data_IF_002810393450
#
_entry.id   IF_002810393450
#
_cell.length_a   1.000
_cell.length_b   1.000
_cell.length_c   1.000
_cell.angle_alpha   90.00
_cell.angle_beta   90.00
_cell.angle_gamma   90.00
#
_symmetry.space_group_name_H-M   'P 1'
#
loop_
_entity.id
_entity.type
_entity.pdbx_description
1 polymer ?
#
# COMPACT_ATOMS: atom_id res chain seq x y z
N UNK A 1 -0.34 15.39 0.33
CA UNK A 1 -0.40 14.32 0.42
C UNK A 1 0.82 13.84 -0.55
N UNK A 2 1.33 12.88 -0.46
CA UNK A 2 2.55 12.70 -1.66
C UNK A 2 2.14 11.20 -1.77
N UNK A 3 2.52 10.64 -3.35
CA UNK A 3 2.69 9.31 -3.34
C UNK A 3 4.13 8.97 -3.72
N UNK A 4 4.77 7.77 -3.01
CA UNK A 4 5.93 7.89 -3.63
C UNK A 4 6.14 6.36 -4.20
N UNK A 5 6.75 6.02 -5.05
CA UNK A 5 7.31 4.96 -5.77
C UNK A 5 8.80 4.29 -4.91
N UNK A 6 8.56 2.88 -4.06
CA UNK A 6 9.52 2.64 -3.21
C UNK A 6 10.72 1.68 -4.37
N UNK A 7 12.19 1.82 -4.75
CA UNK A 7 12.40 1.15 -5.47
C UNK A 7 13.80 0.41 -4.47
N UNK A 8 14.02 0.59 -3.70
CA UNK A 8 15.22 0.49 -2.99
C UNK A 8 14.79 -0.25 -0.90
N UNK A 9 15.58 -1.03 -0.81
CA UNK A 9 14.99 -1.85 1.12
C UNK A 9 15.15 -0.58 1.78
N UNK A 10 16.04 -0.17 1.71
CA UNK A 10 16.14 1.09 2.27
C UNK A 10 15.02 2.37 1.91
N UNK A 11 14.23 2.52 1.04
CA UNK A 11 13.22 3.45 1.04
C UNK A 11 11.66 2.31 2.22
N UNK A 12 11.91 1.32 2.44
CA UNK A 12 10.66 1.22 3.28
C UNK A 12 10.96 1.79 5.26
N UNK A 13 12.22 2.15 5.44
CA UNK A 13 12.48 3.09 6.50
C UNK A 13 11.68 4.26 6.54
N UNK A 14 11.83 5.05 5.78
CA UNK A 14 10.57 5.83 5.10
C UNK A 14 8.84 5.29 5.38
N UNK A 15 8.59 4.51 5.13
CA UNK A 15 7.00 4.06 5.28
C UNK A 15 7.21 3.55 6.60
N UNK A 16 8.19 2.94 7.50
CA UNK A 16 8.02 2.36 8.83
C UNK A 16 7.64 3.75 9.92
N UNK A 17 8.54 4.89 9.38
CA UNK A 17 8.93 5.82 10.32
C UNK A 17 7.76 6.49 9.96
N UNK A 18 6.62 6.97 8.88
CA UNK A 18 6.37 7.58 8.76
C UNK A 18 4.47 7.15 8.99
N UNK A 19 4.38 5.20 9.46
CA UNK A 19 3.53 4.67 10.12
C UNK A 19 3.50 5.15 11.63
N UNK A 20 4.38 5.63 12.02
CA UNK A 20 4.63 6.09 13.55
C UNK A 20 3.82 7.57 13.85
N UNK A 21 3.68 8.06 12.52
CA UNK A 21 3.48 9.04 13.21
C UNK A 21 1.34 9.22 12.39
N UNK A 22 1.23 8.14 12.04
CA UNK A 22 -0.35 8.00 11.27
C UNK A 22 -0.47 7.11 10.59
N UNK A 23 -1.85 6.56 10.27
CA UNK A 23 -1.64 5.34 9.07
C UNK A 23 -1.13 6.22 8.09
N UNK A 24 -0.70 4.51 7.77
CA UNK A 24 -0.24 5.20 5.76
C UNK A 24 -0.35 4.23 4.61
N UNK A 25 -0.27 4.44 3.64
CA UNK A 25 -1.15 3.39 3.06
C UNK A 25 -0.25 2.80 2.30
N UNK A 26 0.07 1.29 1.26
CA UNK A 26 1.52 0.54 0.63
C UNK A 26 0.31 -0.16 -0.02
N UNK A 27 0.65 -0.08 -1.28
CA UNK A 27 0.06 -0.62 -2.51
C UNK A 27 1.50 -1.47 -3.14
N UNK A 28 1.34 -2.61 -3.01
CA UNK A 28 1.82 -3.86 -3.88
C UNK A 28 0.91 -4.12 -5.75
N UNK A 29 2.03 -3.03 -6.52
CA UNK A 29 1.45 -3.45 -8.24
C UNK A 29 1.83 -4.19 -8.98
N UNK A 30 1.41 -5.14 -9.58
CA UNK A 30 1.50 -5.99 -10.48
C UNK A 30 1.44 -5.40 -12.44
N UNK A 31 2.06 -5.30 -13.01
CA UNK A 31 2.32 -4.32 -14.32
C UNK A 31 1.93 -4.90 -15.20
N UNK A 32 1.82 -6.12 -15.13
CA UNK A 32 1.53 -7.04 -16.05
C UNK A 32 -0.35 -7.96 -16.14
N UNK A 33 -0.79 -7.40 -15.24
CA UNK A 33 -2.43 -8.21 -14.27
C UNK A 33 -3.50 -6.99 -14.99
N UNK A 34 -4.68 -7.11 -15.18
CA UNK A 34 -5.53 -6.23 -15.46
C UNK A 34 -6.31 -6.07 -14.47
N UNK A 35 -6.20 -7.31 -13.35
CA UNK A 35 -7.25 -7.06 -12.14
C UNK A 35 -6.39 -5.77 -11.00
N UNK A 36 -4.63 -5.97 -11.19
CA UNK A 36 -3.74 -5.18 -10.49
C UNK A 36 -4.14 -3.43 -11.28
N UNK A 37 -4.25 -3.39 -12.63
CA UNK A 37 -4.58 -1.99 -12.99
C UNK A 37 -6.23 -1.69 -12.55
N UNK A 38 -6.68 -2.23 -12.49
CA UNK A 38 -7.99 -1.80 -11.60
C UNK A 38 -7.66 -1.57 -10.04
N UNK A 39 -7.39 -2.28 -9.60
CA UNK A 39 -7.08 -1.65 -8.04
C UNK A 39 -6.17 -0.61 -8.15
N UNK A 40 -4.82 -0.70 -8.99
CA UNK A 40 -4.20 0.80 -8.40
C UNK A 40 -4.99 1.87 -9.04
N UNK A 41 -6.13 2.04 -10.40
CA UNK A 41 -7.20 2.95 -10.47
C UNK A 41 -7.92 3.57 -9.49
N UNK A 42 -8.31 2.13 -8.37
CA UNK A 42 -8.93 2.69 -7.34
C UNK A 42 -8.16 3.39 -6.37
N UNK A 43 -7.04 2.65 -5.99
CA UNK A 43 -6.29 3.36 -4.86
C UNK A 43 -5.78 5.28 -5.59
N UNK A 44 -5.20 5.02 -7.04
CA UNK A 44 -5.13 7.07 -6.73
C UNK A 44 -6.59 7.48 -7.22
N UNK A 45 -7.86 7.00 -7.50
CA UNK A 45 -9.02 7.89 -7.41
C UNK A 45 -9.41 7.85 -5.71
N UNK A 46 -9.22 6.83 -4.50
CA UNK A 46 -9.53 7.54 -3.33
C UNK A 46 -8.04 8.66 -3.24
N UNK A 47 -7.31 7.98 -3.45
CA UNK A 47 -6.02 9.25 -3.31
C UNK A 47 -6.28 11.10 -4.05
N UNK A 48 -7.02 11.23 -5.08
CA UNK A 48 -7.27 12.01 -5.46
C UNK A 48 -8.56 12.95 -4.89
N UNK A 49 -9.45 11.79 -4.17
CA UNK A 49 -10.42 12.71 -3.57
C UNK A 49 -10.33 13.09 -1.71
N UNK A 50 -9.53 11.77 -1.25
CA UNK A 50 -9.57 11.68 -0.06
C UNK A 50 -8.01 11.46 0.68
N UNK A 51 -7.13 11.52 -0.18
CA UNK A 51 -5.88 11.09 0.30
C UNK A 51 -4.89 12.40 1.03
N UNK A 52 -5.57 13.89 0.99
CA UNK A 52 -5.19 15.24 1.37
C UNK A 52 -3.27 14.74 2.21
N UNK A 53 -4.54 14.05 3.43
CA UNK A 53 -3.61 13.51 5.15
C UNK A 53 -3.15 12.34 5.38
N UNK A 54 -2.69 11.84 4.34
CA UNK A 54 -2.52 10.38 4.68
C UNK A 54 -1.31 10.45 3.51
N UNK A 55 -0.43 9.84 3.92
CA UNK A 55 1.27 9.29 3.03
C UNK A 55 1.02 8.34 2.47
N UNK A 56 1.32 7.62 0.79
CA UNK A 56 1.19 6.67 0.19
C UNK A 56 2.29 6.28 -0.39
N UNK A 57 2.67 4.90 -0.11
CA UNK A 57 3.52 4.72 -1.09
C UNK A 57 2.86 2.78 -1.97
N UNK A 58 3.84 2.85 -3.02
CA UNK A 58 3.58 1.73 -3.78
C UNK A 58 4.90 1.10 -4.27
N UNK A 59 4.69 -0.32 -4.49
CA UNK A 59 5.76 -1.01 -5.04
C UNK A 59 5.46 -1.76 -6.12
N UNK A 60 6.36 -1.70 -7.19
CA UNK A 60 5.91 -3.15 -8.73
C UNK A 60 6.61 -4.26 -8.09
N UNK A 61 5.76 -5.31 -7.87
CA UNK A 61 5.67 -6.69 -7.43
C UNK A 61 7.18 -7.17 -8.22
N UNK A 62 7.19 -7.22 -9.82
CA UNK A 62 7.90 -7.76 -10.44
C UNK A 62 9.73 -6.90 -10.82
N UNK A 63 9.63 -5.98 -11.17
CA UNK A 63 10.57 -4.85 -10.93
C UNK A 63 11.11 -4.94 -9.90
N UNK A 64 10.98 -4.43 -8.63
CA UNK A 64 11.56 -4.43 -7.34
C UNK A 64 10.93 -5.23 -6.30
N UNK A 65 11.21 -6.58 -7.13
CA UNK A 65 10.80 -8.11 -6.29
C UNK A 65 11.52 -8.11 -4.73
N UNK A 66 12.91 -7.49 -4.24
CA UNK A 66 13.33 -7.59 -2.79
C UNK A 66 12.48 -6.84 -2.16
N UNK A 67 11.83 -5.81 -2.16
CA UNK A 67 11.46 -4.79 -1.88
C UNK A 67 9.76 -5.45 -1.35
N UNK A 68 9.00 -6.14 -2.60
CA UNK A 68 7.93 -6.84 -2.28
C UNK A 68 7.81 -7.86 -1.16
N UNK A 69 9.16 -9.08 -1.26
CA UNK A 69 9.24 -9.97 -0.36
C UNK A 69 9.45 -9.07 0.63
N UNK A 70 10.26 -8.48 0.73
CA UNK A 70 10.61 -7.49 2.84
C UNK A 70 9.48 -7.30 3.12
N UNK A 71 8.30 -6.67 2.41
CA UNK A 71 7.26 -6.68 3.11
C UNK A 71 6.19 -7.54 3.73
N UNK A 72 6.32 -8.53 2.55
CA UNK A 72 5.63 -9.50 3.18
C UNK A 72 6.28 -10.14 4.74
N UNK A 73 7.72 -9.87 4.84
CA UNK A 73 8.12 -10.91 6.09
C UNK A 73 7.94 -9.77 7.04
N UNK A 74 8.21 -8.81 6.48
CA UNK A 74 8.04 -7.82 7.78
C UNK A 74 6.75 -7.13 8.25
N UNK A 75 5.77 -7.30 7.72
CA UNK A 75 3.98 -7.29 8.09
C UNK A 75 3.87 -8.83 8.44
N UNK A 76 4.60 -9.52 8.13
CA UNK A 76 3.85 -11.04 8.38
C UNK A 76 2.73 -11.21 7.62
N UNK A 77 2.27 -10.61 7.03
CA UNK A 77 1.10 -11.04 5.74
C UNK A 77 1.91 -11.76 4.45
N UNK A 78 1.34 -12.86 4.26
CA UNK A 78 1.11 -13.50 2.54
C UNK A 78 1.30 -12.83 1.33
N UNK A 79 2.25 -12.56 0.78
CA UNK A 79 2.23 -11.66 -0.76
C UNK A 79 1.02 -12.36 -1.68
N UNK A 80 0.53 -10.97 -1.59
CA UNK A 80 -0.70 -10.88 -2.90
C UNK A 80 -0.50 -10.20 -4.11
N UNK A 81 -0.86 -10.02 -5.14
CA UNK A 81 -0.71 -8.66 -6.37
C UNK A 81 -1.90 -8.80 -6.78
N UNK A 82 -2.61 -7.97 -6.97
CA UNK A 82 -2.52 -6.71 -6.36
C UNK A 82 -2.96 -6.53 -4.31
N UNK A 83 -2.22 -5.89 -4.03
CA UNK A 83 -2.21 -5.93 -2.37
C UNK A 83 -2.18 -4.60 -1.89
N UNK A 84 -2.73 -4.24 -0.73
CA UNK A 84 -2.78 -2.66 -0.15
C UNK A 84 -2.95 -3.07 1.58
N UNK A 85 -2.44 -2.65 2.10
CA UNK A 85 -2.08 -2.61 3.12
C UNK A 85 -2.03 -0.73 4.03
N UNK A 86 -3.10 -1.06 4.84
CA UNK A 86 -2.60 0.03 6.17
C UNK A 86 -1.85 -0.10 7.28
N UNK A 87 -0.70 0.50 7.17
CA UNK A 87 0.18 0.54 8.32
C UNK A 87 0.22 1.40 8.78
N UNK A 88 0.40 1.14 10.83
CA UNK A 88 0.56 2.04 11.35
C UNK A 88 1.10 1.36 12.64
N UNK A 89 1.95 2.12 13.19
CA UNK A 89 2.95 2.10 14.39
C UNK A 89 3.85 0.52 13.78
N UNK A 90 4.34 0.68 12.54
CA UNK A 90 5.35 -0.53 11.35
C UNK A 90 4.41 -1.81 11.82
N UNK A 91 3.42 -1.93 11.78
CA UNK A 91 2.31 -2.79 12.10
C UNK A 91 0.90 -2.83 10.78
N UNK A 92 1.04 -3.75 9.59
CA UNK A 92 -0.21 -3.86 9.21
C UNK A 92 -1.88 -3.91 9.87
N UNK A 93 -2.57 -2.93 9.81
CA UNK A 93 -3.84 -3.11 10.60
C UNK A 93 -5.01 -3.49 9.64
N UNK A 94 -4.97 -3.64 8.54
CA UNK A 94 -5.79 -4.08 7.45
C UNK A 94 -5.22 -4.14 6.34
N UNK A 95 -5.24 -5.14 5.63
CA UNK A 95 -4.84 -5.30 4.33
C UNK A 95 -6.15 -6.17 3.45
N UNK A 96 -6.02 -5.34 2.08
CA UNK A 96 -6.84 -6.27 0.74
C UNK A 96 -6.59 -6.41 -0.10
N UNK A 97 -6.82 -7.53 -1.44
CA UNK A 97 -6.27 -7.97 -2.54
C UNK A 97 -7.18 -8.20 -3.37
N UNK A 98 -6.87 -8.00 -4.81
CA UNK A 98 -7.23 -7.85 -5.72
C UNK A 98 -8.75 -6.99 -5.91
N UNK A 99 -10.03 -8.05 -6.35
CA UNK A 99 -11.39 -6.73 -6.19
C UNK A 99 -11.40 -6.57 -5.33
N UNK A 100 -10.93 -6.87 -4.13
CA UNK A 100 -11.78 -6.10 -2.97
C UNK A 100 -10.73 -4.80 -2.46
N UNK A 101 -9.91 -4.15 -3.27
CA UNK A 101 -9.39 -3.10 -3.34
C UNK A 101 -10.55 -2.07 -3.65
N UNK A 102 -11.29 -0.96 -3.20
CA UNK A 102 -11.91 -0.52 -3.70
C UNK A 102 -11.52 1.12 -3.17
N UNK A 103 -12.41 2.33 -3.74
CA UNK A 103 -12.25 3.50 -2.21
C UNK A 103 -12.76 3.18 -1.53
N UNK A 104 -13.86 2.32 -1.36
CA UNK A 104 -15.11 2.51 -0.38
C UNK A 104 -14.21 1.37 1.24
N UNK A 105 -13.53 0.24 0.60
CA UNK A 105 -12.50 -0.31 1.63
C UNK A 105 -11.59 0.40 2.10
N UNK A 106 -11.16 0.97 1.03
CA UNK A 106 -10.17 1.91 1.83
C UNK A 106 -9.98 2.91 3.03
N UNK A 107 -11.04 3.77 2.50
CA UNK A 107 -11.81 5.05 3.43
C UNK A 107 -11.85 4.42 4.66
N UNK A 108 -12.78 2.89 4.31
CA UNK A 108 -13.53 2.69 5.78
C UNK A 108 -11.96 2.12 6.89
N UNK A 109 -11.20 1.50 5.98
CA UNK A 109 -10.12 1.13 6.73
C UNK A 109 -8.92 2.02 7.66
N UNK A 110 -9.37 3.26 6.49
CA UNK A 110 -8.51 4.55 7.56
C UNK A 110 -9.17 4.87 8.49
N UNK A 111 -10.41 4.96 8.58
CA UNK A 111 -11.69 5.82 9.35
C UNK A 111 -11.29 4.46 10.70
N UNK A 112 -10.96 3.25 10.32
CA UNK A 112 -10.95 2.53 11.58
C UNK A 112 -9.27 2.25 12.34
N UNK A 113 -8.72 3.06 11.66
CA UNK A 113 -7.17 2.64 11.57
C UNK A 113 -6.60 3.55 13.89
#
# INVERSE_FOLDING_TARGET
MALKELFELEDLQEVWEASTKGPVLLFKQSTTCPISADAFAQFNSFLNTNGENVDAFFVKVRETRPVSDQIAEDLGIRHQSPQIFVVKNKEAVWDASHTKITVESIQDALQNA
#
